data_IF_690406108265
#
_entry.id   IF_690406108265
#
_cell.length_a   1.000
_cell.length_b   1.000
_cell.length_c   1.000
_cell.angle_alpha   90.00
_cell.angle_beta   90.00
_cell.angle_gamma   90.00
#
_symmetry.space_group_name_H-M   'P 1'
#
loop_
_entity.id
_entity.type
_entity.pdbx_description
1 polymer ?
#
# COMPACT_ATOMS: atom_id res chain seq x y z
N UNK A 1 8.38 8.00 -37.67
CA UNK A 1 8.27 7.33 -36.55
C UNK A 1 7.02 7.90 -35.88
N UNK A 2 5.83 7.46 -35.97
CA UNK A 2 4.09 8.17 -35.58
C UNK A 2 3.88 7.70 -33.54
N UNK A 3 3.83 8.32 -32.87
CA UNK A 3 3.79 8.16 -31.89
C UNK A 3 2.19 8.46 -31.50
N UNK A 4 1.92 7.02 -30.72
CA UNK A 4 0.22 6.76 -31.13
C UNK A 4 0.57 6.43 -29.37
N UNK A 5 -0.44 7.51 -28.21
CA UNK A 5 -0.69 7.76 -27.18
C UNK A 5 -1.81 6.32 -26.78
N UNK A 6 -1.50 5.30 -26.12
CA UNK A 6 -2.30 4.11 -25.47
C UNK A 6 -2.80 4.57 -24.65
N UNK A 7 -3.93 5.15 -24.85
CA UNK A 7 -4.95 5.07 -23.61
C UNK A 7 -6.57 4.27 -24.19
N UNK A 8 -6.03 3.35 -23.67
CA UNK A 8 -6.84 1.66 -24.00
C UNK A 8 -6.71 0.77 -22.80
N UNK A 9 -7.92 1.03 -21.85
CA UNK A 9 -7.58 -0.23 -20.76
C UNK A 9 -6.99 -1.24 -20.46
N UNK A 10 -6.16 -0.73 -19.45
CA UNK A 10 -5.64 -1.84 -18.70
C UNK A 10 -5.94 -2.80 -17.59
N UNK A 11 -6.80 -3.90 -18.78
CA UNK A 11 -6.71 -5.02 -18.01
C UNK A 11 -5.49 -6.07 -18.51
N UNK A 12 -4.36 -5.43 -17.57
CA UNK A 12 -3.52 -6.39 -17.85
C UNK A 12 -3.29 -6.96 -16.81
N UNK A 13 -4.00 -8.37 -17.30
CA UNK A 13 -3.49 -9.74 -16.25
C UNK A 13 -2.33 -9.69 -15.45
N UNK A 14 -2.21 -9.15 -15.30
CA UNK A 14 -0.36 -9.57 -15.35
C UNK A 14 0.24 -10.42 -14.12
N UNK A 15 0.09 -11.49 -14.65
CA UNK A 15 0.26 -13.19 -13.52
C UNK A 15 1.70 -12.69 -13.44
N UNK A 16 2.26 -11.18 -12.53
CA UNK A 16 2.85 -10.78 -11.88
C UNK A 16 2.91 -11.59 -10.14
N UNK A 17 4.26 -11.92 -9.41
CA UNK A 17 4.00 -12.34 -8.50
C UNK A 17 4.08 -11.49 -7.48
N UNK A 18 2.77 -11.32 -6.94
CA UNK A 18 2.58 -9.67 -6.03
C UNK A 18 1.88 -9.86 -5.73
N UNK A 19 1.90 -9.16 -4.13
CA UNK A 19 1.19 -9.30 -3.01
C UNK A 19 0.60 -7.82 -3.24
N UNK A 20 -0.88 -8.04 -3.30
CA UNK A 20 -2.01 -6.95 -2.88
C UNK A 20 -2.12 -6.47 -1.35
N UNK A 21 -1.72 -5.70 -0.89
CA UNK A 21 -1.92 -5.31 0.29
C UNK A 21 -3.36 -4.16 0.64
N UNK A 22 -4.55 -4.90 0.95
CA UNK A 22 -5.92 -4.15 0.91
C UNK A 22 -5.97 -3.12 2.16
N UNK A 23 -5.33 -3.65 3.76
CA UNK A 23 -5.31 -2.68 4.69
C UNK A 23 -4.42 -3.38 5.62
N UNK A 24 -3.44 -2.46 6.09
CA UNK A 24 -2.82 -2.43 7.65
C UNK A 24 -3.68 -1.10 8.55
N UNK A 25 -3.85 -1.79 9.58
CA UNK A 25 -4.60 -1.08 10.57
C UNK A 25 -4.03 -1.40 11.96
N UNK A 26 -4.30 0.01 12.79
CA UNK A 26 -3.70 -0.38 14.22
C UNK A 26 -4.94 -0.11 14.88
N UNK A 27 -5.81 -0.71 15.90
CA UNK A 27 -7.05 -0.62 16.04
C UNK A 27 -7.20 0.57 17.38
N UNK A 28 -6.19 -0.05 18.25
CA UNK A 28 -6.14 1.03 19.47
C UNK A 28 -5.32 2.07 18.85
N UNK A 29 -6.18 3.66 19.24
CA UNK A 29 -5.29 4.94 19.00
C UNK A 29 -4.28 5.52 19.81
N UNK A 30 -3.87 4.47 21.06
CA UNK A 30 -2.91 5.11 22.16
C UNK A 30 -1.82 4.35 20.98
N UNK A 31 -1.80 2.87 20.26
CA UNK A 31 -0.68 2.32 20.02
C UNK A 31 -0.20 2.74 18.64
N UNK A 32 -1.21 4.12 18.32
CA UNK A 32 -0.79 4.21 16.77
C UNK A 32 0.19 5.21 17.03
N UNK A 33 1.10 5.80 15.80
CA UNK A 33 2.46 6.69 15.41
C UNK A 33 3.44 6.05 16.17
N UNK A 34 3.34 4.91 17.15
CA UNK A 34 4.56 3.95 18.17
C UNK A 34 5.28 3.01 17.03
N UNK A 35 5.15 3.31 15.29
CA UNK A 35 6.33 2.39 14.50
C UNK A 35 5.44 1.19 14.42
N UNK A 36 4.20 0.66 15.08
CA UNK A 36 3.95 -0.58 14.61
C UNK A 36 3.56 -0.99 13.39
N UNK A 37 2.70 0.27 12.50
CA UNK A 37 2.96 -0.14 10.95
C UNK A 37 3.99 -0.45 10.42
N UNK A 38 5.16 0.66 10.73
CA UNK A 38 6.01 1.00 10.10
C UNK A 38 6.81 -0.50 10.10
N UNK A 39 7.25 -1.08 11.49
CA UNK A 39 7.50 -3.08 11.78
C UNK A 39 6.74 -3.62 11.08
N UNK A 40 5.35 -3.85 10.66
CA UNK A 40 4.61 -4.93 9.62
C UNK A 40 4.63 -4.58 8.27
N UNK A 41 4.79 -3.72 7.71
CA UNK A 41 5.56 -3.37 6.66
C UNK A 41 6.90 -3.76 6.04
N UNK A 42 7.91 -3.14 7.00
CA UNK A 42 9.30 -3.72 6.76
C UNK A 42 9.11 -5.65 7.33
N UNK A 43 8.48 -6.00 7.77
CA UNK A 43 8.22 -7.67 7.80
C UNK A 43 7.31 -8.39 6.58
N UNK A 44 6.69 -7.80 5.98
CA UNK A 44 6.02 -7.50 4.71
C UNK A 44 6.53 -7.49 3.58
N UNK A 45 7.76 -6.45 3.50
CA UNK A 45 8.59 -6.48 2.69
C UNK A 45 9.98 -7.65 2.32
N UNK A 46 10.30 -8.26 3.80
CA UNK A 46 11.29 -9.29 3.48
C UNK A 46 10.32 -10.37 3.40
N UNK A 47 9.40 -10.99 3.73
CA UNK A 47 8.81 -11.64 3.03
C UNK A 47 8.56 -12.13 1.91
N UNK A 48 7.85 -10.99 1.00
CA UNK A 48 7.83 -10.88 0.04
C UNK A 48 9.34 -11.08 -1.17
N UNK A 49 10.32 -10.75 -0.26
CA UNK A 49 11.43 -10.45 -1.30
C UNK A 49 12.01 -12.07 -1.03
N UNK A 50 11.86 -12.76 -0.18
CA UNK A 50 12.02 -14.29 0.51
C UNK A 50 11.31 -14.91 -0.59
N UNK A 51 10.11 -15.11 -0.86
CA UNK A 51 9.01 -15.61 -2.15
C UNK A 51 9.25 -14.90 -3.43
N UNK A 52 10.26 -14.63 -3.82
CA UNK A 52 10.22 -14.00 -4.94
C UNK A 52 9.25 -13.29 -5.58
N UNK A 53 8.50 -12.46 -4.71
CA UNK A 53 7.78 -10.98 -5.34
C UNK A 53 8.02 -10.28 -5.66
N UNK A 54 7.34 -9.85 -6.85
CA UNK A 54 8.08 -8.60 -7.55
C UNK A 54 7.91 -6.89 -7.07
N UNK A 55 6.38 -7.46 -6.40
CA UNK A 55 5.82 -5.69 -5.93
C UNK A 55 4.96 -5.82 -4.84
N UNK A 56 4.54 -5.21 -4.13
CA UNK A 56 3.48 -4.63 -3.27
C UNK A 56 2.62 -3.80 -3.50
N UNK A 57 0.95 -4.12 -4.24
CA UNK A 57 0.26 -2.94 -4.44
C UNK A 57 -0.57 -2.87 -3.00
N UNK A 58 -0.73 -1.33 -2.95
CA UNK A 58 -1.30 -1.02 -1.65
C UNK A 58 -2.66 -0.49 -2.39
N UNK A 59 -3.78 -0.02 -1.56
CA UNK A 59 -4.73 0.60 -1.94
C UNK A 59 -4.82 1.45 -0.43
N UNK A 60 -4.34 2.59 -1.01
CA UNK A 60 -4.26 4.09 0.24
C UNK A 60 -5.78 4.26 0.17
N UNK A 61 -6.25 3.64 1.72
CA UNK A 61 -7.94 4.34 1.64
C UNK A 61 -8.00 4.62 3.18
N UNK A 62 -7.83 6.20 3.65
CA UNK A 62 -8.60 6.41 4.49
C UNK A 62 -9.73 6.02 4.82
N UNK A 63 -10.65 5.74 3.95
CA UNK A 63 -12.68 5.83 4.33
C UNK A 63 -12.88 4.59 3.72
N UNK A 64 -11.86 3.39 4.02
CA UNK A 64 -12.65 2.25 4.19
C UNK A 64 -13.83 1.74 5.06
N UNK A 65 -14.52 1.17 4.78
CA UNK A 65 -15.67 1.31 4.50
C UNK A 65 -15.77 0.11 6.54
N UNK A 66 -14.70 -0.61 6.35
CA UNK A 66 -14.81 -1.60 7.52
C UNK A 66 -14.05 -0.69 8.69
N UNK A 67 -13.87 0.25 9.22
CA UNK A 67 -13.61 1.10 10.15
C UNK A 67 -14.40 2.68 10.41
N UNK A 68 -15.73 2.88 9.36
CA UNK A 68 -16.83 3.74 9.60
C UNK A 68 -16.89 4.28 11.00
N UNK A 69 -17.11 2.83 11.76
CA UNK A 69 -17.50 3.22 13.19
C UNK A 69 -16.23 3.28 14.02
N UNK A 70 -14.77 2.98 13.41
CA UNK A 70 -13.91 3.37 14.90
C UNK A 70 -13.71 5.07 14.68
N UNK A 71 -12.53 5.11 16.12
CA UNK A 71 -12.19 6.48 15.93
C UNK A 71 -10.98 6.74 15.14
N UNK A 72 -11.18 7.93 14.36
CA UNK A 72 -9.91 8.33 13.84
C UNK A 72 -8.81 9.01 14.17
N UNK A 73 -8.99 8.97 15.88
CA UNK A 73 -7.75 9.94 16.53
C UNK A 73 -6.29 9.22 16.08
N UNK A 74 -5.25 9.55 15.83
CA UNK A 74 -3.99 9.61 15.81
C UNK A 74 -3.60 9.21 14.14
N UNK A 75 -4.83 8.92 13.32
CA UNK A 75 -4.88 8.50 11.75
C UNK A 75 -3.74 9.37 11.24
N UNK A 76 -3.69 9.14 9.53
CA UNK A 76 -2.98 9.54 8.97
C UNK A 76 -4.02 9.80 7.81
N UNK A 77 -3.48 11.65 7.36
CA UNK A 77 -4.53 11.85 6.35
C UNK A 77 -4.60 10.72 5.41
N UNK A 78 -5.27 11.25 4.33
CA UNK A 78 -5.04 10.60 2.50
C UNK A 78 -3.79 10.82 2.44
N UNK A 79 -3.10 12.16 1.84
CA UNK A 79 -2.30 12.37 1.40
C UNK A 79 -1.44 11.65 2.45
N UNK A 80 -1.05 12.08 4.01
CA UNK A 80 0.04 11.33 4.84
C UNK A 80 0.15 9.56 4.59
N UNK A 81 -1.11 9.17 4.20
CA UNK A 81 -0.93 7.84 3.94
C UNK A 81 -0.51 7.44 2.35
N UNK A 82 -0.56 8.11 1.65
CA UNK A 82 0.21 8.05 0.51
C UNK A 82 1.97 8.24 0.30
N UNK A 83 2.06 9.44 1.09
CA UNK A 83 3.32 9.67 1.64
C UNK A 83 3.98 8.79 2.21
N UNK A 84 3.64 7.80 3.24
CA UNK A 84 4.02 7.36 4.01
C UNK A 84 4.27 5.79 3.15
N UNK A 85 3.49 5.55 2.11
CA UNK A 85 3.69 3.86 1.32
C UNK A 85 4.89 4.39 0.27
N UNK A 86 4.83 5.84 -0.63
CA UNK A 86 6.13 6.54 -1.31
C UNK A 86 7.48 6.55 -0.61
N UNK A 87 7.44 6.68 0.90
CA UNK A 87 8.98 6.92 1.63
C UNK A 87 9.11 5.25 2.15
N UNK A 88 8.25 4.46 2.20
CA UNK A 88 8.45 2.88 2.41
C UNK A 88 9.08 2.00 1.06
N UNK A 89 8.13 2.52 -0.21
CA UNK A 89 8.94 2.41 -1.27
C UNK A 89 10.23 1.93 -1.58
N UNK A 90 10.95 0.75 -2.37
CA UNK A 90 12.16 0.85 -2.34
C UNK A 90 12.41 0.31 -3.59
N UNK A 91 14.14 0.15 -4.15
CA UNK A 91 14.21 -0.68 -5.29
C UNK A 91 14.19 -2.27 -5.74
N UNK A 92 14.55 -2.48 -4.45
CA UNK A 92 14.40 -4.28 -4.20
C UNK A 92 13.02 -4.73 -3.72
N UNK A 93 11.74 -3.80 -3.38
CA UNK A 93 10.54 -4.06 -3.15
C UNK A 93 9.43 -3.05 -3.20
N UNK A 94 9.31 -2.55 -4.68
CA UNK A 94 8.16 -1.57 -4.75
C UNK A 94 7.35 -1.55 -4.23
N UNK A 95 6.87 -0.37 -3.76
CA UNK A 95 5.38 -0.25 -3.18
C UNK A 95 4.49 0.45 -4.47
N UNK A 96 3.61 -0.22 -4.54
CA UNK A 96 2.91 0.68 -5.85
C UNK A 96 1.18 1.16 -5.49
N UNK A 97 1.12 2.04 -5.33
CA UNK A 97 -0.44 3.03 -4.92
C UNK A 97 -1.02 3.00 -6.21
N UNK A 98 -2.01 1.95 -5.80
CA UNK A 98 -3.34 1.89 -6.63
C UNK A 98 -4.51 2.23 -6.42
N UNK A 99 -5.21 3.30 -7.79
CA UNK A 99 -6.62 4.02 -7.26
C UNK A 99 -7.27 3.07 -6.85
N UNK A 100 -8.33 3.83 -6.11
CA UNK A 100 -9.83 2.88 -5.14
C UNK A 100 -10.84 2.62 -6.14
#
# INVERSE_FOLDING_TARGET
MEFFPLYSSMKRDINTNSIKLELLYVHDESLRRKGITGYYIDKLKRLAIDVGVECIYVVANVSVDNFSKDKKGNALSQNDLEEYYKRKSSPEMPIIIMDK
#
